data_IF_215031976291
#
_entry.id   IF_215031976291
#
_cell.length_a   1.000
_cell.length_b   1.000
_cell.length_c   1.000
_cell.angle_alpha   90.00
_cell.angle_beta   90.00
_cell.angle_gamma   90.00
#
_symmetry.space_group_name_H-M   'P 1'
#
loop_
_entity.id
_entity.type
_entity.pdbx_description
1 polymer ?
#
# COMPACT_ATOMS: atom_id res chain seq x y z
N UNK A 1 29.20 47.35 -12.47
CA UNK A 1 28.31 46.26 -12.86
C UNK A 1 28.39 45.56 -11.23
N UNK A 2 26.73 44.84 -10.93
CA UNK A 2 26.80 44.71 -9.65
C UNK A 2 28.17 43.58 -9.16
N UNK A 3 28.34 43.30 -7.79
CA UNK A 3 29.36 42.32 -7.89
C UNK A 3 28.82 40.84 -7.82
N UNK A 4 29.36 39.67 -7.75
CA UNK A 4 28.66 38.34 -7.86
C UNK A 4 28.07 38.06 -6.26
N UNK A 5 28.48 38.49 -5.46
CA UNK A 5 28.23 38.73 -3.71
C UNK A 5 26.84 39.53 -3.91
N UNK A 6 26.70 40.66 -4.67
CA UNK A 6 25.23 41.38 -4.85
C UNK A 6 24.30 40.58 -5.50
N UNK A 7 24.58 39.67 -6.96
CA UNK A 7 23.59 39.02 -7.55
C UNK A 7 22.82 37.76 -6.50
N UNK A 8 23.92 37.24 -5.85
CA UNK A 8 23.62 36.02 -4.96
C UNK A 8 23.11 36.77 -3.56
N UNK A 9 23.14 37.45 -3.17
CA UNK A 9 22.22 37.98 -1.94
C UNK A 9 20.65 38.43 -2.84
N UNK A 10 20.70 39.37 -3.93
CA UNK A 10 19.61 39.51 -4.27
C UNK A 10 18.76 38.56 -4.68
N UNK A 11 19.44 37.19 -5.43
CA UNK A 11 18.63 35.62 -5.25
C UNK A 11 18.05 34.83 -3.85
N UNK A 12 19.01 35.22 -3.40
CA UNK A 12 18.59 34.61 -2.08
C UNK A 12 17.03 35.94 -1.45
N UNK A 13 17.53 36.85 -1.20
CA UNK A 13 16.67 37.82 -1.16
C UNK A 13 15.08 37.62 -2.06
N UNK A 14 15.21 37.08 -3.30
CA UNK A 14 13.84 36.61 -4.35
C UNK A 14 13.56 35.54 -3.18
N UNK A 15 14.58 34.79 -2.88
CA UNK A 15 13.90 33.22 -2.74
C UNK A 15 13.31 33.03 -0.90
N UNK A 16 13.93 34.60 -0.25
CA UNK A 16 13.00 34.53 0.82
C UNK A 16 11.92 35.24 0.67
N UNK A 17 11.30 36.50 -0.18
CA UNK A 17 10.31 36.58 -0.87
C UNK A 17 9.15 35.12 -0.71
N UNK A 18 9.62 34.38 -1.67
CA UNK A 18 9.01 33.51 -2.17
C UNK A 18 8.71 32.46 -0.97
N UNK A 19 9.23 32.27 0.72
CA UNK A 19 8.60 31.65 1.30
C UNK A 19 7.65 32.27 2.12
N UNK A 20 7.04 33.56 1.66
CA UNK A 20 6.11 34.08 1.87
C UNK A 20 4.75 33.57 1.47
N UNK A 21 5.30 32.25 0.61
CA UNK A 21 3.75 31.56 0.09
C UNK A 21 3.02 30.89 1.50
N UNK A 22 1.87 31.78 1.33
CA UNK A 22 0.42 31.20 2.35
C UNK A 22 0.46 30.10 1.96
N UNK A 23 0.63 28.45 2.63
CA UNK A 23 -0.02 27.71 2.34
C UNK A 23 -0.93 26.82 2.60
N UNK A 24 -1.62 27.95 3.68
CA UNK A 24 -3.02 27.79 3.53
C UNK A 24 -3.91 28.87 2.58
N UNK A 25 -3.63 29.27 1.55
CA UNK A 25 -4.18 30.41 0.88
C UNK A 25 -5.89 29.49 0.10
N UNK A 26 -6.26 28.79 0.43
CA UNK A 26 -7.38 27.45 -0.42
C UNK A 26 -7.30 26.71 0.58
N UNK A 27 -7.36 26.50 1.78
CA UNK A 27 -7.84 25.89 3.09
C UNK A 27 -9.42 26.57 3.59
N UNK A 28 -10.38 26.25 3.69
CA UNK A 28 -11.75 27.27 4.16
C UNK A 28 -11.65 27.35 5.42
N UNK A 29 -12.67 28.19 6.29
CA UNK A 29 -12.50 28.76 7.31
C UNK A 29 -12.73 27.60 8.44
N UNK A 30 -13.39 26.41 7.72
CA UNK A 30 -14.04 25.35 8.48
C UNK A 30 -12.75 24.10 8.14
N UNK A 31 -11.92 24.04 7.46
CA UNK A 31 -11.17 22.90 7.56
C UNK A 31 -9.87 23.27 7.82
N UNK A 32 -8.65 22.42 8.32
CA UNK A 32 -7.29 22.63 8.49
C UNK A 32 -6.55 21.74 7.86
N UNK A 33 -5.23 22.33 7.10
CA UNK A 33 -4.03 21.88 6.23
C UNK A 33 -3.75 21.10 7.25
N UNK A 34 -3.22 19.33 6.63
CA UNK A 34 -2.77 18.61 7.55
C UNK A 34 -0.82 18.74 7.17
N UNK A 35 -0.82 19.12 8.24
CA UNK A 35 0.59 19.78 8.23
C UNK A 35 2.16 18.35 7.96
N UNK A 36 1.29 17.77 9.32
CA UNK A 36 2.69 16.66 9.71
C UNK A 36 1.61 15.14 10.37
N UNK A 37 2.29 14.48 10.15
CA UNK A 37 1.77 12.80 11.04
C UNK A 37 3.13 12.77 11.85
N UNK A 38 2.80 12.42 12.84
CA UNK A 38 4.04 11.82 13.87
C UNK A 38 3.29 10.94 14.63
N UNK A 39 4.00 9.16 14.48
CA UNK A 39 3.89 7.99 15.30
C UNK A 39 4.85 8.32 16.31
N UNK A 40 4.56 8.29 17.25
CA UNK A 40 5.15 7.76 18.37
C UNK A 40 4.55 6.24 18.77
N UNK A 41 5.73 5.34 19.07
CA UNK A 41 5.90 4.40 19.81
C UNK A 41 6.12 3.87 21.27
N UNK A 42 5.90 3.52 22.49
CA UNK A 42 5.82 3.55 23.38
C UNK A 42 6.45 5.04 24.40
N UNK A 43 6.12 5.85 23.82
CA UNK A 43 6.46 7.29 24.06
C UNK A 43 8.01 8.21 22.91
N UNK A 44 8.36 7.10 22.14
CA UNK A 44 9.92 7.38 21.65
C UNK A 44 9.06 7.62 20.14
N UNK A 45 9.37 8.64 19.63
CA UNK A 45 9.38 8.73 18.00
C UNK A 45 10.20 7.94 17.19
N UNK A 46 8.66 7.48 16.34
CA UNK A 46 9.17 6.40 15.39
C UNK A 46 10.03 6.83 14.44
N UNK A 47 11.29 5.74 13.89
CA UNK A 47 12.04 6.47 13.27
C UNK A 47 11.95 5.45 11.63
N UNK A 48 11.16 4.52 11.58
CA UNK A 48 10.67 3.91 10.30
C UNK A 48 9.92 4.70 9.60
N UNK A 49 10.36 4.60 8.23
CA UNK A 49 9.56 5.33 7.22
C UNK A 49 8.27 3.98 6.96
N UNK A 50 8.75 3.21 6.95
CA UNK A 50 7.91 2.31 6.67
C UNK A 50 6.33 2.38 6.83
N UNK A 51 6.40 2.68 8.48
CA UNK A 51 5.24 2.97 9.28
C UNK A 51 4.00 4.00 8.66
N UNK A 52 4.63 4.90 7.30
CA UNK A 52 3.54 6.00 6.78
C UNK A 52 2.85 4.75 5.84
N UNK A 53 3.10 3.91 5.46
CA UNK A 53 2.70 2.76 4.30
C UNK A 53 0.93 2.83 4.98
N UNK A 54 0.89 2.64 6.44
CA UNK A 54 -0.27 2.39 7.45
C UNK A 54 -1.09 3.95 7.53
N UNK A 55 -0.60 4.63 7.09
CA UNK A 55 -1.42 6.24 7.05
C UNK A 55 -2.05 6.38 5.75
N UNK A 56 -3.42 6.20 6.32
CA UNK A 56 -5.02 6.40 4.48
C UNK A 56 -4.52 8.09 4.50
N UNK A 57 -4.21 9.19 5.71
CA UNK A 57 -3.73 10.37 4.77
C UNK A 57 -2.44 10.47 5.36
N UNK A 58 -1.73 11.11 4.34
CA UNK A 58 -0.36 11.64 4.36
C UNK A 58 -0.33 13.42 3.68
N UNK A 59 0.42 13.67 4.54
CA UNK A 59 0.36 15.46 4.11
C UNK A 59 1.19 15.90 3.07
N UNK A 60 0.78 16.79 2.20
CA UNK A 60 1.42 17.47 1.25
C UNK A 60 3.12 17.25 1.35
N UNK A 61 3.89 16.32 -0.03
CA UNK A 61 5.22 16.42 0.05
C UNK A 61 6.17 17.65 0.11
N UNK A 62 7.06 17.26 0.85
CA UNK A 62 8.28 17.82 0.71
C UNK A 62 9.71 17.93 0.53
N UNK A 63 9.96 19.01 -0.32
CA UNK A 63 11.05 19.04 -1.03
C UNK A 63 12.21 20.06 0.41
N UNK A 64 13.20 19.38 0.55
CA UNK A 64 14.28 20.39 1.69
C UNK A 64 13.05 20.80 2.72
N UNK A 65 12.11 20.69 2.96
CA UNK A 65 11.03 20.72 4.28
C UNK A 65 10.34 21.74 4.12
N UNK A 66 10.02 21.97 2.89
CA UNK A 66 8.97 22.87 2.66
C UNK A 66 8.43 22.26 1.54
N UNK A 67 7.02 22.70 1.30
CA UNK A 67 5.88 22.18 0.78
C UNK A 67 5.66 22.53 -0.74
N UNK A 68 6.61 22.34 -1.50
CA UNK A 68 6.92 22.96 -2.54
C UNK A 68 6.00 23.05 -3.63
N UNK A 69 5.42 21.57 -3.82
CA UNK A 69 4.44 21.33 -4.53
C UNK A 69 2.87 21.89 -4.36
N UNK A 70 2.69 22.10 -2.89
CA UNK A 70 1.79 22.83 -2.66
C UNK A 70 1.49 24.41 -2.67
N UNK A 71 3.03 25.09 -2.94
CA UNK A 71 2.96 26.45 -3.35
C UNK A 71 2.74 26.68 -5.04
N UNK A 72 3.58 25.41 -5.18
CA UNK A 72 3.46 25.55 -6.99
C UNK A 72 1.87 25.63 -7.54
N UNK A 73 0.92 25.11 -6.42
CA UNK A 73 -0.43 24.74 -6.94
C UNK A 73 -1.22 26.37 -5.90
N UNK A 74 -0.67 26.75 -5.15
CA UNK A 74 -1.05 28.11 -4.49
C UNK A 74 -0.91 29.26 -5.77
N UNK A 75 0.14 29.03 -6.66
CA UNK A 75 0.03 29.98 -8.09
C UNK A 75 -1.15 30.34 -8.85
N UNK A 76 -1.66 28.98 -8.94
CA UNK A 76 -2.73 28.75 -9.69
C UNK A 76 -4.35 28.99 -8.74
N UNK A 77 -5.22 29.50 -9.07
CA UNK A 77 -6.75 29.39 -9.48
C UNK A 77 -7.27 28.39 -9.25
N UNK A 78 -8.11 27.37 -8.15
CA UNK A 78 -8.94 26.35 -8.43
C UNK A 78 -10.38 27.05 -9.17
N UNK A 79 -10.93 28.44 -8.68
CA UNK A 79 -11.89 28.41 -8.92
C UNK A 79 -11.97 29.13 -10.46
N UNK A 80 -10.76 28.93 -11.38
CA UNK A 80 -10.55 29.60 -12.82
C UNK A 80 -10.73 28.88 -13.68
N UNK A 81 -12.24 27.97 -13.15
CA UNK A 81 -12.64 27.05 -14.48
C UNK A 81 -14.15 27.52 -15.04
N UNK A 82 -14.25 29.10 -15.28
CA UNK A 82 -15.30 29.72 -15.79
C UNK A 82 -15.04 29.19 -17.19
N UNK A 83 -16.09 29.76 -18.15
CA UNK A 83 -16.32 30.12 -19.78
C UNK A 83 -15.55 30.93 -19.91
N UNK A 84 -15.25 31.36 -21.53
CA UNK A 84 -14.92 32.58 -22.03
C UNK A 84 -16.09 34.10 -21.47
N UNK A 85 -17.34 33.14 -21.88
CA UNK A 85 -19.03 34.00 -21.91
C UNK A 85 -18.59 33.96 -20.29
N UNK A 86 -19.05 33.68 -19.25
CA UNK A 86 -19.07 33.55 -17.46
C UNK A 86 -17.94 34.18 -17.44
N UNK A 87 -17.12 34.57 -17.71
CA UNK A 87 -15.85 35.09 -17.34
C UNK A 87 -16.04 37.00 -17.60
N UNK A 88 -16.30 37.02 -18.86
CA UNK A 88 -16.87 38.29 -19.83
C UNK A 88 -17.96 39.03 -19.20
N UNK A 89 -19.02 38.25 -17.89
CA UNK A 89 -20.07 38.67 -17.41
C UNK A 89 -19.62 38.84 -16.11
N UNK A 90 -19.30 37.94 -15.60
CA UNK A 90 -18.30 38.27 -14.15
C UNK A 90 -17.16 39.33 -14.26
N UNK A 91 -16.49 40.15 -15.17
CA UNK A 91 -15.72 41.15 -15.01
C UNK A 91 -15.71 42.11 -16.28
N UNK A 92 -17.09 42.68 -16.57
CA UNK A 92 -17.07 43.73 -17.74
C UNK A 92 -16.30 44.72 -17.73
N UNK A 93 -15.77 44.79 -17.14
CA UNK A 93 -14.71 46.06 -16.35
C UNK A 93 -13.43 45.92 -17.22
N UNK A 94 -13.12 44.27 -17.20
CA UNK A 94 -11.49 44.23 -17.88
C UNK A 94 -11.98 43.85 -19.19
N UNK A 95 -13.12 43.17 -19.62
CA UNK A 95 -13.54 42.78 -20.77
C UNK A 95 -13.09 43.92 -21.61
N UNK A 96 -13.95 45.20 -21.17
CA UNK A 96 -13.83 46.21 -22.13
C UNK A 96 -12.98 47.09 -22.42
N UNK A 97 -11.74 46.69 -21.20
CA UNK A 97 -10.37 47.56 -21.86
C UNK A 97 -9.82 46.30 -22.52
N UNK A 98 -9.62 45.37 -22.40
CA UNK A 98 -9.06 43.96 -23.00
C UNK A 98 -9.86 44.88 -25.14
N UNK A 99 -11.10 44.92 -25.05
CA UNK A 99 -11.90 45.00 -26.16
C UNK A 99 -11.28 46.26 -26.67
N UNK A 100 -11.35 47.59 -26.00
CA UNK A 100 -10.65 48.78 -26.38
C UNK A 100 -9.26 48.32 -27.04
N UNK A 101 -8.41 47.61 -27.02
CA UNK A 101 -6.85 47.48 -27.37
C UNK A 101 -6.83 45.57 -28.52
N UNK A 102 -7.83 45.43 -28.15
CA UNK A 102 -7.46 43.95 -28.55
C UNK A 102 -8.79 43.37 -29.36
N UNK A 103 -9.12 42.78 -30.52
CA UNK A 103 -10.48 42.46 -31.02
C UNK A 103 -10.48 41.14 -30.30
N UNK A 104 -12.13 40.95 -30.13
CA UNK A 104 -12.89 39.49 -29.39
C UNK A 104 -11.67 38.44 -29.49
N UNK A 105 -11.44 37.89 -30.40
CA UNK A 105 -10.46 36.67 -30.75
C UNK A 105 -9.01 36.97 -30.23
N UNK A 106 -8.66 38.03 -30.00
CA UNK A 106 -7.25 37.99 -29.17
C UNK A 106 -7.81 38.11 -27.79
N UNK A 107 -8.75 38.71 -27.74
CA UNK A 107 -9.04 38.28 -26.02
C UNK A 107 -9.64 37.28 -25.67
N UNK A 108 -10.23 36.65 -26.28
CA UNK A 108 -10.65 34.97 -26.36
C UNK A 108 -8.83 34.19 -26.42
N UNK A 109 -7.73 34.59 -26.84
CA UNK A 109 -6.73 33.97 -26.80
C UNK A 109 -5.77 34.36 -25.97
N UNK A 110 -5.49 35.73 -25.20
CA UNK A 110 -5.54 35.80 -23.63
C UNK A 110 -6.05 35.59 -22.43
N UNK A 111 -7.17 35.24 -22.70
CA UNK A 111 -8.04 34.43 -21.46
C UNK A 111 -7.66 33.31 -21.71
N UNK A 112 -7.70 32.33 -23.09
CA UNK A 112 -7.01 30.62 -22.97
C UNK A 112 -6.12 30.66 -23.13
N UNK A 113 -4.69 32.06 -22.90
CA UNK A 113 -3.41 31.27 -22.34
C UNK A 113 -3.65 31.74 -21.12
N UNK A 114 -3.44 32.79 -20.42
CA UNK A 114 -4.33 32.60 -18.94
C UNK A 114 -4.81 31.29 -18.12
N UNK A 115 -5.82 30.61 -19.04
CA UNK A 115 -6.48 29.21 -18.49
C UNK A 115 -5.00 28.16 -18.48
N UNK A 116 -4.80 28.22 -19.88
CA UNK A 116 -3.72 27.27 -19.27
C UNK A 116 -2.34 27.04 -18.60
N UNK A 117 -1.87 28.76 -18.28
CA UNK A 117 -0.65 28.70 -17.36
C UNK A 117 -1.45 27.99 -16.11
N UNK A 118 -2.62 28.59 -15.88
CA UNK A 118 -3.31 28.28 -14.31
C UNK A 118 -3.51 26.88 -14.29
N UNK A 119 -4.25 26.25 -15.64
CA UNK A 119 -3.96 24.76 -15.23
C UNK A 119 -2.58 23.87 -14.91
N UNK A 120 -1.74 24.77 -15.40
CA UNK A 120 -0.54 24.23 -15.37
C UNK A 120 0.45 24.23 -13.85
N UNK A 121 -0.10 25.57 -13.28
CA UNK A 121 0.13 25.30 -11.83
C UNK A 121 -0.62 24.51 -10.94
N UNK A 122 -1.64 24.04 -11.54
CA UNK A 122 -2.96 23.29 -10.86
C UNK A 122 -2.13 21.82 -10.79
N UNK A 123 -1.72 21.76 -12.25
CA UNK A 123 -1.48 20.43 -12.62
C UNK A 123 -0.15 19.72 -12.24
N UNK A 124 0.60 20.85 -11.84
CA UNK A 124 2.27 20.35 -11.45
C UNK A 124 2.31 20.80 -10.09
N UNK A 125 1.19 21.28 -9.16
CA UNK A 125 1.33 21.34 -8.25
C UNK A 125 0.22 20.06 -7.22
N UNK A 126 0.60 20.33 -6.22
CA UNK A 126 -0.39 19.11 -5.43
C UNK A 126 -1.62 19.97 -4.01
N UNK A 127 -2.61 19.75 -4.15
CA UNK A 127 -4.21 20.44 -3.83
C UNK A 127 -3.31 20.44 -2.17
N UNK A 128 -4.01 21.59 -1.47
CA UNK A 128 -3.87 21.38 -0.14
C UNK A 128 -4.90 19.70 0.34
N UNK A 129 -3.78 19.40 1.41
CA UNK A 129 -4.33 18.26 2.34
C UNK A 129 -4.95 18.58 3.22
N UNK A 130 -6.65 18.21 3.35
CA UNK A 130 -7.56 18.55 4.38
C UNK A 130 -7.23 17.38 5.50
N UNK A 131 -7.14 17.88 6.70
CA UNK A 131 -7.51 16.97 7.39
C UNK A 131 -8.72 16.63 8.14
N UNK A 132 -8.83 14.84 7.90
CA UNK A 132 -10.03 14.03 7.95
C UNK A 132 -10.08 13.25 9.07
N UNK A 133 -10.81 13.42 9.89
CA UNK A 133 -10.80 12.75 11.31
C UNK A 133 -11.15 11.09 10.83
N UNK A 134 -11.95 10.80 10.15
CA UNK A 134 -12.08 9.35 9.50
C UNK A 134 -11.12 9.02 8.81
N UNK A 135 -9.83 9.44 8.32
CA UNK A 135 -9.11 8.83 7.90
C UNK A 135 -7.84 9.05 9.00
N UNK A 136 -7.71 10.03 10.32
CA UNK A 136 -7.16 9.61 11.21
C UNK A 136 -7.37 8.34 11.98
N UNK A 137 -8.63 8.00 12.45
CA UNK A 137 -9.37 6.65 12.54
C UNK A 137 -9.15 5.42 11.87
N UNK A 138 -9.22 5.84 10.68
CA UNK A 138 -8.64 4.03 9.98
C UNK A 138 -7.36 4.12 9.90
N UNK A 139 -6.59 4.99 10.13
CA UNK A 139 -5.09 5.22 10.26
C UNK A 139 -4.48 4.31 11.49
N UNK A 140 -5.25 5.09 12.70
CA UNK A 140 -4.93 4.64 13.80
C UNK A 140 -5.42 2.86 13.94
N UNK A 141 -6.58 2.75 13.49
CA UNK A 141 -6.87 0.92 13.32
C UNK A 141 -5.51 -0.11 12.49
N UNK A 142 -5.17 0.32 11.27
CA UNK A 142 -4.67 -0.15 10.40
C UNK A 142 -2.96 -0.05 11.04
N UNK A 143 -2.46 1.22 11.83
CA UNK A 143 -1.46 0.93 12.81
C UNK A 143 -1.67 -0.02 13.89
N UNK A 144 -2.48 0.10 14.79
CA UNK A 144 -3.00 -1.51 15.40
C UNK A 144 -2.87 -2.79 15.19
N UNK A 145 -3.67 -2.95 13.88
CA UNK A 145 -3.57 -4.08 12.83
C UNK A 145 -1.97 -4.51 12.82
N UNK A 146 -1.41 -3.40 12.27
CA UNK A 146 0.25 -4.05 11.68
C UNK A 146 1.06 -4.25 13.14
N UNK A 147 0.65 -3.83 14.10
CA UNK A 147 1.56 -3.84 15.50
C UNK A 147 1.08 -5.39 16.31
N UNK A 148 -0.33 -5.15 15.67
CA UNK A 148 -0.80 -7.29 16.13
C UNK A 148 -0.43 -8.05 15.00
N UNK A 149 -0.09 -7.95 13.64
CA UNK A 149 0.56 -8.77 12.66
C UNK A 149 2.01 -9.20 13.40
N UNK A 150 2.54 -8.27 14.10
CA UNK A 150 4.12 -8.20 14.54
C UNK A 150 4.16 -9.06 15.86
N UNK A 151 3.42 -9.99 16.41
CA UNK A 151 3.04 -10.18 17.83
C UNK A 151 2.86 -9.70 18.68
N UNK A 152 2.28 -7.98 18.49
CA UNK A 152 1.76 -7.39 19.67
C UNK A 152 0.21 -7.15 20.05
N UNK A 153 -0.52 -8.28 20.21
CA UNK A 153 -1.63 -8.20 19.95
C UNK A 153 -2.18 -7.65 21.06
N UNK A 154 -1.76 -7.05 22.07
CA UNK A 154 -2.35 -6.55 23.07
C UNK A 154 -1.82 -4.62 22.51
N UNK A 155 -1.35 -4.80 21.66
CA UNK A 155 -1.19 -3.61 21.24
C UNK A 155 -2.33 -2.31 21.12
N UNK A 156 -2.37 -0.93 21.51
CA UNK A 156 -3.48 -0.01 21.59
C UNK A 156 -2.52 1.39 20.97
N UNK A 157 -3.53 1.99 19.67
CA UNK A 157 -3.59 2.99 19.22
C UNK A 157 -4.12 4.03 19.08
N UNK A 158 -4.02 5.11 19.84
CA UNK A 158 -5.45 6.30 19.52
C UNK A 158 -4.32 7.36 18.85
N UNK A 159 -5.18 8.27 18.72
CA UNK A 159 -4.47 9.22 17.89
C UNK A 159 -5.12 11.16 18.67
N UNK A 160 -3.97 11.79 18.57
CA UNK A 160 -3.78 13.46 18.85
C UNK A 160 -3.98 14.46 18.44
N UNK A 161 -4.78 15.12 17.79
CA UNK A 161 -4.70 16.69 16.95
C UNK A 161 -4.21 17.65 17.77
N UNK A 162 -2.89 18.09 17.10
CA UNK A 162 -1.83 19.35 17.79
C UNK A 162 -2.43 20.60 16.58
N UNK A 163 -2.62 21.76 17.56
CA UNK A 163 -3.66 22.88 16.49
C UNK A 163 -1.58 23.47 16.07
N UNK A 164 -0.96 23.99 14.86
CA UNK A 164 -0.29 24.81 14.96
C UNK A 164 -0.39 26.25 14.35
N UNK A 165 -1.81 26.26 14.41
CA UNK A 165 -1.99 27.82 13.91
C UNK A 165 -3.63 28.02 13.86
N UNK A 166 -4.49 28.44 13.04
CA UNK A 166 -5.50 28.72 12.93
C UNK A 166 -6.16 27.70 11.83
N UNK A 167 -5.43 27.40 11.02
CA UNK A 167 -5.98 26.40 9.88
C UNK A 167 -4.71 25.15 9.36
N UNK A 168 -3.72 25.01 10.39
CA UNK A 168 -3.02 24.03 10.31
C UNK A 168 -3.10 23.22 11.72
N UNK A 169 -2.86 21.94 11.48
CA UNK A 169 -3.02 21.08 11.98
C UNK A 169 -1.95 19.84 12.14
N UNK A 170 -1.14 19.28 12.99
CA UNK A 170 -0.47 18.39 13.19
C UNK A 170 -1.12 16.66 14.09
N UNK A 171 -0.86 15.87 13.47
CA UNK A 171 -1.78 14.52 14.11
C UNK A 171 -1.02 13.95 14.41
N UNK A 172 -0.76 13.37 15.89
CA UNK A 172 0.21 12.37 16.50
C UNK A 172 -0.55 11.04 16.71
N UNK A 173 0.31 9.88 16.15
CA UNK A 173 -0.34 8.84 16.55
C UNK A 173 0.06 8.22 17.71
N UNK A 174 -0.28 7.62 19.12
CA UNK A 174 0.06 7.23 20.17
C UNK A 174 -0.09 5.92 19.92
N UNK A 175 1.34 5.25 20.04
CA UNK A 175 1.61 3.60 20.03
C UNK A 175 1.55 2.96 21.47
N UNK A 176 0.82 2.20 21.91
CA UNK A 176 1.26 1.33 22.96
C UNK A 176 1.10 -0.39 22.43
N UNK A 177 2.32 -0.70 22.50
CA UNK A 177 2.50 -2.12 21.62
C UNK A 177 2.25 -3.28 22.92
N UNK A 178 2.60 -3.05 24.56
CA UNK A 178 3.05 -3.82 25.21
C UNK A 178 3.86 -4.76 24.87
N UNK A 179 3.71 -6.03 25.83
CA UNK A 179 4.70 -6.91 25.33
C UNK A 179 4.59 -8.13 24.21
N UNK A 180 5.59 -8.34 23.66
CA UNK A 180 5.53 -8.83 22.47
C UNK A 180 5.42 -10.44 22.88
N UNK A 181 4.00 -11.25 21.71
CA UNK A 181 3.99 -12.66 21.96
C UNK A 181 4.93 -13.59 21.44
N UNK A 182 5.39 -14.10 21.47
CA UNK A 182 6.29 -15.83 21.03
C UNK A 182 5.92 -17.12 21.18
N UNK A 183 6.66 -17.62 19.89
CA UNK A 183 6.34 -19.30 20.04
C UNK A 183 6.83 -19.81 21.26
N UNK A 184 5.82 -20.53 21.59
CA UNK A 184 6.51 -21.41 22.59
C UNK A 184 6.60 -22.96 22.01
N UNK A 185 5.60 -23.65 21.56
CA UNK A 185 6.13 -24.88 20.70
C UNK A 185 5.26 -24.63 19.11
N UNK A 186 5.86 -25.74 17.98
CA UNK A 186 5.45 -25.96 16.75
C UNK A 186 4.78 -26.96 16.52
N UNK A 187 3.68 -27.84 16.54
CA UNK A 187 2.89 -29.20 16.83
C UNK A 187 2.54 -29.29 15.30
N UNK A 188 2.23 -30.57 14.66
CA UNK A 188 1.35 -30.84 13.81
C UNK A 188 0.62 -32.22 13.95
N UNK A 189 -0.47 -31.83 13.29
CA UNK A 189 -1.91 -32.73 12.79
C UNK A 189 -1.94 -32.81 11.61
N UNK A 190 -1.10 -33.77 11.05
CA UNK A 190 -1.58 -33.87 9.59
C UNK A 190 -1.96 -35.49 9.59
N UNK A 191 -3.34 -35.81 8.41
CA UNK A 191 -3.90 -36.68 8.73
C UNK A 191 -3.41 -37.64 7.43
N UNK A 192 -2.80 -37.17 6.50
CA UNK A 192 -2.27 -37.97 5.43
C UNK A 192 -0.80 -38.73 5.38
N UNK A 193 -0.58 -39.67 5.49
CA UNK A 193 1.22 -39.99 5.73
C UNK A 193 2.04 -39.59 5.20
N UNK A 194 1.41 -39.62 3.22
CA UNK A 194 2.61 -38.94 2.89
C UNK A 194 3.13 -37.14 3.10
N UNK A 195 1.79 -36.72 3.34
CA UNK A 195 2.31 -35.48 3.88
C UNK A 195 3.24 -34.97 5.35
N UNK A 196 2.78 -35.92 6.20
CA UNK A 196 3.79 -36.42 6.99
C UNK A 196 5.00 -36.36 7.39
N UNK A 197 4.79 -37.73 6.51
CA UNK A 197 6.28 -37.81 6.53
C UNK A 197 7.31 -37.02 5.27
N UNK A 198 7.17 -36.01 4.62
CA UNK A 198 7.73 -35.16 3.81
C UNK A 198 7.84 -33.51 4.87
N UNK A 199 7.07 -33.66 5.65
CA UNK A 199 6.81 -32.48 6.16
C UNK A 199 8.00 -32.68 7.37
N UNK A 200 8.17 -33.58 8.25
CA UNK A 200 8.89 -33.74 9.30
C UNK A 200 10.33 -34.19 8.82
N UNK A 201 10.17 -34.58 7.50
CA UNK A 201 12.05 -34.39 7.09
C UNK A 201 12.48 -33.38 6.41
N UNK A 202 11.44 -32.39 6.43
CA UNK A 202 12.14 -30.83 6.13
C UNK A 202 11.75 -30.05 7.21
N UNK A 203 11.67 -30.39 8.39
CA UNK A 203 10.82 -29.44 9.37
C UNK A 203 12.65 -28.43 9.99
N UNK A 204 14.03 -28.82 9.69
CA UNK A 204 14.93 -28.22 9.51
C UNK A 204 14.87 -26.32 9.19
N UNK A 205 13.64 -26.50 8.02
CA UNK A 205 13.69 -25.37 7.17
C UNK A 205 12.49 -24.64 7.25
N UNK A 206 11.82 -24.95 8.38
CA UNK A 206 10.35 -24.12 9.28
C UNK A 206 11.09 -22.46 9.38
N UNK A 207 10.00 -21.32 9.10
CA UNK A 207 10.42 -20.24 9.26
C UNK A 207 9.52 -19.96 11.02
N UNK A 208 8.83 -20.87 11.50
CA UNK A 208 8.16 -21.23 12.58
C UNK A 208 8.79 -21.82 13.52
N UNK A 209 9.64 -21.00 14.58
CA UNK A 209 10.75 -21.49 15.58
C UNK A 209 10.26 -21.06 17.33
N UNK A 210 10.85 -21.85 18.25
CA UNK A 210 10.10 -21.53 19.62
C UNK A 210 11.43 -20.69 19.40
N UNK A 211 10.47 -19.72 20.64
CA UNK A 211 11.32 -18.73 21.14
C UNK A 211 11.34 -17.62 19.92
N UNK A 212 11.05 -17.16 19.24
CA UNK A 212 10.98 -15.95 17.92
C UNK A 212 9.66 -15.47 18.35
N UNK A 213 9.76 -14.67 17.58
CA UNK A 213 8.08 -13.40 17.74
C UNK A 213 7.00 -14.25 17.11
N UNK A 214 6.15 -13.83 17.08
CA UNK A 214 4.58 -14.20 16.91
C UNK A 214 4.33 -13.61 15.70
N UNK A 215 5.22 -13.45 14.31
CA UNK A 215 5.22 -12.62 13.63
C UNK A 215 3.92 -13.31 12.04
N UNK A 216 2.84 -12.70 11.75
CA UNK A 216 2.42 -13.22 10.82
C UNK A 216 2.84 -13.63 9.50
N UNK A 217 3.61 -12.46 9.39
CA UNK A 217 4.12 -12.85 8.00
C UNK A 217 5.36 -14.24 7.66
N UNK A 218 5.82 -14.69 8.56
CA UNK A 218 6.70 -16.03 9.03
C UNK A 218 5.34 -16.93 8.64
N UNK A 219 4.31 -16.65 9.12
CA UNK A 219 3.35 -17.99 8.70
C UNK A 219 2.78 -18.09 7.76
N UNK A 220 2.60 -16.94 6.48
CA UNK A 220 2.71 -16.91 5.36
C UNK A 220 3.81 -17.61 4.57
N UNK A 221 5.09 -17.01 5.36
CA UNK A 221 6.02 -17.61 4.49
C UNK A 221 6.45 -19.28 4.51
N UNK A 222 5.88 -19.60 5.36
CA UNK A 222 5.63 -21.09 6.08
C UNK A 222 4.76 -22.16 5.42
N UNK A 223 3.58 -21.23 5.26
CA UNK A 223 2.50 -21.71 4.51
C UNK A 223 2.77 -21.71 2.72
N UNK A 224 3.25 -20.98 2.13
CA UNK A 224 3.95 -20.52 1.14
C UNK A 224 4.94 -21.69 0.90
N UNK A 225 6.23 -22.06 1.57
CA UNK A 225 7.25 -23.19 1.93
C UNK A 225 6.46 -24.46 1.60
N UNK A 226 5.57 -24.72 2.45
CA UNK A 226 5.09 -26.27 2.51
C UNK A 226 4.27 -26.75 1.30
N UNK A 227 3.42 -25.54 0.81
CA UNK A 227 2.65 -25.72 -0.48
C UNK A 227 3.73 -26.07 -1.59
N UNK A 228 4.76 -24.88 -1.86
CA UNK A 228 5.96 -25.80 -2.48
C UNK A 228 6.67 -26.94 -2.28
N UNK A 229 6.77 -27.21 -1.52
CA UNK A 229 7.51 -28.21 -0.77
C UNK A 229 6.85 -29.52 -1.17
N UNK A 230 5.22 -29.75 -0.70
CA UNK A 230 4.61 -30.86 -0.74
C UNK A 230 4.09 -31.31 -2.58
N UNK A 231 3.85 -29.79 -3.29
CA UNK A 231 3.68 -29.93 -4.70
C UNK A 231 4.48 -30.56 -5.71
N UNK A 232 6.09 -30.38 -5.08
CA UNK A 232 7.45 -30.76 -5.57
C UNK A 232 7.76 -31.38 -5.19
N UNK A 233 7.09 -32.58 -4.28
CA UNK A 233 7.35 -33.41 -3.47
C UNK A 233 6.10 -34.41 -4.76
N UNK A 234 5.50 -34.15 -5.54
CA UNK A 234 4.45 -35.15 -5.89
C UNK A 234 3.19 -35.31 -5.72
N UNK A 235 2.89 -34.13 -4.47
CA UNK A 235 1.58 -33.70 -4.23
C UNK A 235 0.78 -32.70 -4.54
N UNK A 236 0.50 -32.93 -5.79
CA UNK A 236 -0.18 -31.79 -7.07
C UNK A 236 -1.30 -31.52 -7.04
N UNK A 237 -2.21 -31.90 -5.96
CA UNK A 237 -3.54 -31.28 -5.36
C UNK A 237 -3.65 -30.54 -4.31
N UNK A 238 -1.61 -30.50 -3.61
CA UNK A 238 -2.41 -29.83 -1.85
C UNK A 238 -2.26 -28.14 -2.86
N UNK A 239 -2.79 -27.29 -1.75
CA UNK A 239 -3.44 -26.30 -2.30
C UNK A 239 -2.98 -25.19 -0.45
N UNK A 240 -2.88 -23.89 -1.02
CA UNK A 240 -2.39 -23.24 0.58
C UNK A 240 -3.80 -23.38 1.17
N UNK A 241 -5.32 -23.43 0.71
CA UNK A 241 -6.37 -23.81 1.82
C UNK A 241 -6.37 -25.05 2.15
N UNK A 242 -5.89 -25.96 2.25
CA UNK A 242 -5.85 -27.12 2.52
C UNK A 242 -4.84 -27.76 4.01
N UNK A 243 -4.46 -26.00 4.65
CA UNK A 243 -3.61 -26.26 5.62
C UNK A 243 -4.38 -25.19 6.54
N UNK A 244 -3.87 -24.95 8.20
CA UNK A 244 -3.80 -24.13 8.90
C UNK A 244 -3.28 -23.93 9.92
N UNK A 245 -3.19 -22.47 10.66
CA UNK A 245 -2.46 -22.90 11.89
C UNK A 245 -3.35 -22.34 12.73
N UNK A 246 -3.46 -22.77 13.94
CA UNK A 246 -4.35 -22.78 14.94
C UNK A 246 -3.20 -22.35 16.35
N UNK A 247 -3.70 -21.81 17.13
CA UNK A 247 -2.94 -21.62 18.43
C UNK A 247 -4.14 -21.21 19.49
N UNK A 248 -3.42 -21.48 21.20
CA UNK A 248 -4.47 -21.51 21.79
C UNK A 248 -4.49 -19.80 22.51
N UNK A 249 -5.69 -19.76 22.61
CA UNK A 249 -6.43 -18.24 22.78
C UNK A 249 -6.14 -18.07 24.78
N UNK A 250 -6.48 -19.63 25.01
CA UNK A 250 -6.40 -19.44 26.74
C UNK A 250 -5.19 -19.36 27.74
N UNK A 251 -4.24 -19.30 27.35
CA UNK A 251 -2.48 -19.15 27.94
C UNK A 251 -2.58 -17.72 28.13
N UNK A 252 -2.78 -17.36 29.70
CA UNK A 252 -2.04 -16.20 30.20
C UNK A 252 -0.85 -15.89 29.86
N UNK A 253 -0.21 -16.53 29.04
CA UNK A 253 1.19 -16.66 28.44
C UNK A 253 1.44 -15.24 27.26
N UNK A 254 2.94 -15.05 27.68
CA UNK A 254 3.00 -14.34 26.09
C UNK A 254 3.79 -15.25 25.13
N UNK A 255 3.63 -16.67 25.56
CA UNK A 255 4.15 -17.87 24.97
C UNK A 255 3.21 -18.72 24.00
N UNK A 256 2.94 -18.28 23.12
CA UNK A 256 2.19 -19.30 22.23
C UNK A 256 2.71 -20.58 21.35
N UNK A 257 1.26 -21.58 21.85
CA UNK A 257 1.58 -22.90 21.07
C UNK A 257 1.38 -22.87 19.67
N UNK A 258 1.72 -23.28 18.41
CA UNK A 258 0.96 -23.40 17.43
C UNK A 258 0.99 -24.39 16.66
N UNK A 259 -0.48 -24.64 16.25
CA UNK A 259 -0.50 -26.04 15.70
C UNK A 259 -1.12 -26.17 14.29
N UNK A 260 0.03 -26.90 13.77
CA UNK A 260 -0.06 -27.07 12.06
C UNK A 260 -1.52 -28.14 11.91
N UNK A 261 -2.54 -27.82 11.31
CA UNK A 261 -3.88 -28.94 10.52
C UNK A 261 -3.36 -28.74 9.26
N UNK A 262 -3.26 -29.84 9.01
CA UNK A 262 -3.10 -30.44 7.55
C UNK A 262 -4.51 -31.79 7.34
N UNK A 263 -5.75 -31.51 7.07
CA UNK A 263 -6.46 -32.62 6.92
C UNK A 263 -6.70 -33.15 5.69
N UNK A 264 -7.20 -34.47 5.06
CA UNK A 264 -7.48 -34.89 3.77
C UNK A 264 -8.01 -34.54 2.86
N UNK A 265 -7.60 -34.38 1.91
CA UNK A 265 -8.26 -33.47 0.93
C UNK A 265 -9.99 -33.97 0.48
N UNK A 266 -10.90 -33.27 0.65
CA UNK A 266 -12.39 -33.84 0.52
C UNK A 266 -12.80 -33.80 -1.14
N UNK A 267 -13.16 -34.48 -2.04
CA UNK A 267 -13.80 -34.99 -2.93
C UNK A 267 -15.23 -35.58 -3.35
N UNK A 268 -15.48 -34.98 -4.37
CA UNK A 268 -16.65 -35.05 -4.77
C UNK A 268 -16.76 -36.27 -5.45
N UNK A 269 -17.46 -37.53 -5.47
CA UNK A 269 -17.81 -38.70 -5.86
C UNK A 269 -19.07 -39.12 -5.57
N UNK A 270 -19.81 -39.27 -6.85
CA UNK A 270 -21.34 -39.56 -7.10
C UNK A 270 -22.03 -38.84 -5.98
N UNK A 271 -22.11 -37.63 -6.26
CA UNK A 271 -22.85 -36.68 -5.52
C UNK A 271 -22.20 -36.38 -3.58
N UNK A 272 -21.34 -37.47 -3.12
CA UNK A 272 -20.90 -37.47 -2.21
C UNK A 272 -19.93 -36.88 -1.62
N UNK A 273 -19.46 -35.84 -0.95
CA UNK A 273 -17.88 -35.66 -0.37
C UNK A 273 -17.63 -36.60 0.33
N UNK A 274 -16.00 -36.89 -0.15
CA UNK A 274 -15.45 -37.76 0.83
C UNK A 274 -13.68 -37.60 1.05
N UNK A 275 -13.57 -37.92 1.93
CA UNK A 275 -12.75 -38.15 2.54
C UNK A 275 -11.59 -38.61 1.82
N UNK A 276 -10.43 -38.22 1.07
CA UNK A 276 -9.43 -39.08 0.55
C UNK A 276 -7.79 -38.39 1.09
N UNK A 277 -7.49 -39.37 1.34
CA UNK A 277 -5.34 -39.07 1.94
C UNK A 277 -5.04 -38.53 0.63
N UNK A 278 -3.96 -37.93 0.81
CA UNK A 278 -3.08 -36.72 -0.12
C UNK A 278 -2.21 -38.51 -1.02
N UNK A 279 -2.08 -38.21 -1.68
CA UNK A 279 -1.21 -39.33 -2.72
C UNK A 279 0.13 -38.71 -3.29
N UNK A 280 1.32 -38.94 -3.00
CA UNK A 280 2.38 -38.10 -4.10
C UNK A 280 2.31 -39.09 -5.86
N UNK A 281 2.25 -38.15 -6.71
CA UNK A 281 1.75 -38.52 -8.25
C UNK A 281 3.21 -38.33 -8.79
N UNK A 282 3.65 -39.43 -9.34
CA UNK A 282 4.60 -39.49 -10.83
C UNK A 282 4.52 -39.03 -11.87
N UNK A 283 5.18 -38.37 -12.76
CA UNK A 283 5.03 -38.10 -13.90
C UNK A 283 5.39 -39.24 -14.99
N UNK A 284 4.29 -39.91 -15.37
CA UNK A 284 4.69 -40.84 -15.98
C UNK A 284 5.35 -40.49 -17.65
N UNK A 285 4.40 -39.56 -18.05
CA UNK A 285 5.23 -39.80 -19.54
C UNK A 285 4.53 -37.91 -19.88
N UNK A 286 5.66 -37.53 -20.67
CA UNK A 286 5.38 -35.83 -21.04
C UNK A 286 4.94 -36.04 -22.54
N UNK A 287 3.85 -35.59 -22.98
CA UNK A 287 3.55 -35.23 -24.50
C UNK A 287 3.57 -33.56 -24.87
N UNK A 288 4.27 -33.40 -25.63
CA UNK A 288 4.04 -32.02 -26.30
C UNK A 288 3.74 -31.64 -27.53
N UNK A 289 2.43 -30.82 -27.45
CA UNK A 289 2.03 -30.59 -28.95
C UNK A 289 2.10 -29.37 -29.54
N UNK A 290 3.09 -29.43 -30.13
CA UNK A 290 4.11 -28.28 -31.18
C UNK A 290 3.17 -27.30 -31.66
N UNK A 291 2.10 -27.95 -32.39
CA UNK A 291 0.95 -27.29 -33.22
C UNK A 291 -0.78 -27.15 -32.89
N UNK A 292 -0.56 -27.45 -30.91
CA UNK A 292 -2.07 -27.18 -30.64
C UNK A 292 -2.35 -25.81 -30.02
N UNK A 293 -3.72 -25.63 -30.85
CA UNK A 293 -4.35 -24.23 -30.19
C UNK A 293 -5.50 -24.68 -30.06
N UNK A 294 -6.16 -23.67 -29.06
CA UNK A 294 -7.76 -23.71 -28.36
C UNK A 294 -8.49 -24.40 -28.99
N UNK A 295 -8.30 -24.13 -30.59
CA UNK A 295 -9.47 -24.65 -31.46
C UNK A 295 -9.31 -25.92 -32.30
N UNK A 296 -7.75 -26.32 -31.77
CA UNK A 296 -7.38 -27.68 -32.29
C UNK A 296 -7.14 -28.78 -31.53
N UNK A 297 -7.52 -28.46 -30.41
CA UNK A 297 -7.34 -29.64 -29.12
C UNK A 297 -7.28 -31.33 -29.51
N UNK A 298 -8.34 -31.79 -30.73
CA UNK A 298 -8.41 -32.88 -30.79
C UNK A 298 -7.87 -33.55 -32.28
N UNK A 299 -7.06 -32.65 -32.70
CA UNK A 299 -6.43 -33.38 -33.82
C UNK A 299 -5.54 -34.64 -33.76
N UNK A 300 -5.75 -35.38 -34.76
CA UNK A 300 -5.18 -36.16 -34.76
C UNK A 300 -3.54 -36.57 -34.74
N UNK A 301 -2.87 -36.64 -34.02
CA UNK A 301 -1.74 -37.10 -34.24
C UNK A 301 -0.92 -37.12 -35.59
N UNK A 302 -0.04 -36.61 -36.30
CA UNK A 302 0.56 -36.77 -37.55
C UNK A 302 2.09 -37.25 -37.87
N UNK A 303 2.12 -37.10 -37.11
CA UNK A 303 3.93 -37.62 -36.75
C UNK A 303 4.13 -37.53 -35.19
N UNK A 304 5.10 -38.27 -34.90
CA UNK A 304 5.40 -38.01 -33.27
C UNK A 304 7.18 -38.37 -33.27
N UNK A 305 7.58 -37.36 -32.55
CA UNK A 305 9.44 -37.81 -32.16
C UNK A 305 9.65 -37.71 -30.84
N UNK A 306 10.64 -38.67 -30.35
CA UNK A 306 10.90 -38.61 -28.88
C UNK A 306 12.43 -37.83 -28.49
N UNK A 307 12.33 -37.30 -27.76
CA UNK A 307 13.53 -36.40 -27.39
C UNK A 307 13.94 -36.15 -25.78
N UNK A 308 14.43 -37.14 -25.56
CA UNK A 308 15.29 -36.78 -23.86
C UNK A 308 13.87 -37.08 -22.63
N UNK A 309 13.13 -38.33 -23.61
CA UNK A 309 12.00 -38.75 -22.38
C UNK A 309 10.68 -38.00 -22.59
N UNK A 310 10.72 -36.87 -23.67
CA UNK A 310 9.62 -36.19 -24.21
C UNK A 310 9.04 -36.46 -25.30
N UNK A 311 8.05 -36.86 -25.01
CA UNK A 311 7.41 -37.20 -27.02
C UNK A 311 6.47 -35.79 -27.59
N UNK A 312 6.43 -35.33 -28.64
CA UNK A 312 6.33 -34.35 -29.74
C UNK A 312 5.47 -34.96 -30.51
#
# INVERSE_FOLDING_TARGET
MPSSTTKILLFVWILIQLVSCNSIKYVQENEKLLKENKVVVNGEKNKDPEINKYLAQKPNRRSLGMPLSLYFYNFGNPDFEMTFDEWIENHPKKYNRYESFFSKKQTYIIYSNKKAVNNWFLNKGEAPVIFDDSKARKSARTLKDYYISKGFFEADVNFDTLNLGEKEVEVKYNVTTKTQYRIDSVTADIESPVIDSIYKANLDKTFLKTGYPFVFEDFEKEEARLVRLFRNSGVYHFKNFSMGFWTDSIKESYMKDVLLKIPDRLITRNDTLIKEPYKAQIVKEVNVYTDATPGNRNKKVKDSASYQGYKF
#
